data_IF_640561368124
#
_entry.id   IF_640561368124
#
_cell.length_a   1.000
_cell.length_b   1.000
_cell.length_c   1.000
_cell.angle_alpha   90.00
_cell.angle_beta   90.00
_cell.angle_gamma   90.00
#
_symmetry.space_group_name_H-M   'P 1'
#
loop_
_entity.id
_entity.type
_entity.pdbx_description
1 polymer ?
#
# COMPACT_ATOMS: atom_id res chain seq x y z
N UNK A 1 44.22 43.53 62.46
CA UNK A 1 43.56 44.64 61.39
C UNK A 1 42.53 44.00 60.77
N UNK A 2 41.54 45.24 60.65
CA UNK A 2 40.13 45.20 59.74
C UNK A 2 40.38 45.03 58.52
N UNK A 3 39.83 43.84 57.53
CA UNK A 3 39.12 44.77 56.33
C UNK A 3 38.12 44.11 55.91
N UNK A 4 36.55 43.59 56.33
CA UNK A 4 35.44 43.60 55.90
C UNK A 4 35.43 44.12 54.37
N UNK A 5 35.10 43.80 52.97
CA UNK A 5 34.07 43.94 51.45
C UNK A 5 33.37 42.50 51.55
N UNK A 6 32.24 42.07 51.61
CA UNK A 6 31.24 42.75 50.95
C UNK A 6 31.03 41.92 49.87
N UNK A 7 29.94 41.01 49.14
CA UNK A 7 28.50 40.22 48.59
C UNK A 7 28.98 40.69 46.97
N UNK A 8 29.12 39.25 46.45
CA UNK A 8 28.42 39.24 45.43
C UNK A 8 27.83 38.00 45.01
N UNK A 9 26.86 37.80 45.12
CA UNK A 9 26.33 36.71 45.07
C UNK A 9 25.48 36.67 43.49
N UNK A 10 26.25 36.21 42.72
CA UNK A 10 25.79 35.87 41.41
C UNK A 10 24.58 34.04 41.49
N UNK A 11 23.46 35.19 41.32
CA UNK A 11 22.32 33.43 40.96
C UNK A 11 22.37 33.34 39.70
N UNK A 12 23.34 32.63 39.21
CA UNK A 12 23.44 31.50 38.05
C UNK A 12 21.94 30.71 37.77
N UNK A 13 20.98 31.49 37.39
CA UNK A 13 19.87 30.54 36.80
C UNK A 13 20.31 29.44 35.74
N UNK A 14 20.39 28.57 36.35
CA UNK A 14 20.60 27.21 35.09
C UNK A 14 19.09 26.89 34.18
N UNK A 15 18.87 27.56 33.27
CA UNK A 15 18.03 27.25 32.65
C UNK A 15 17.78 26.09 31.98
N UNK A 16 17.23 24.88 32.61
CA UNK A 16 17.56 23.68 32.26
C UNK A 16 16.50 23.63 30.60
N UNK A 17 17.28 23.39 29.63
CA UNK A 17 16.65 22.99 28.34
C UNK A 17 15.91 22.44 28.44
N UNK A 18 14.62 21.76 28.84
CA UNK A 18 13.94 20.46 28.91
C UNK A 18 14.21 20.15 26.86
N UNK A 19 15.02 19.46 27.00
CA UNK A 19 14.95 18.56 25.24
C UNK A 19 14.07 17.64 25.63
N UNK A 20 12.97 17.19 25.73
CA UNK A 20 11.92 16.64 25.31
C UNK A 20 12.37 16.12 23.50
N UNK A 21 13.02 14.40 24.18
CA UNK A 21 13.36 13.29 23.56
C UNK A 21 11.76 13.21 22.57
N UNK A 22 11.72 13.39 21.27
CA UNK A 22 10.65 12.96 20.84
C UNK A 22 11.04 11.77 20.30
N UNK A 23 9.81 10.91 20.93
CA UNK A 23 9.85 9.51 21.66
C UNK A 23 9.50 9.26 19.75
N UNK A 24 10.66 8.50 19.11
CA UNK A 24 10.57 7.89 17.86
C UNK A 24 9.06 7.11 18.10
N UNK A 25 8.03 7.05 17.43
CA UNK A 25 6.98 6.21 17.51
C UNK A 25 7.72 4.95 17.21
N UNK A 26 7.38 3.69 17.60
CA UNK A 26 7.73 2.85 17.63
C UNK A 26 6.96 2.21 16.80
N UNK A 27 6.91 2.25 14.96
CA UNK A 27 6.11 1.66 14.19
C UNK A 27 6.39 0.13 14.22
N UNK A 28 4.99 -0.64 14.12
CA UNK A 28 5.12 -2.06 14.04
C UNK A 28 4.81 -1.97 12.43
N UNK A 29 6.10 -3.74 11.90
CA UNK A 29 6.22 -3.31 10.33
C UNK A 29 5.61 -4.84 10.11
N UNK A 30 4.17 -4.64 9.46
CA UNK A 30 3.57 -6.14 9.02
C UNK A 30 3.99 -6.20 7.50
N UNK A 31 4.60 -7.48 7.24
CA UNK A 31 4.85 -8.26 5.91
C UNK A 31 3.85 -8.99 5.16
N UNK A 32 4.03 -8.79 4.03
CA UNK A 32 3.43 -10.01 2.88
C UNK A 32 3.21 -11.51 3.34
N UNK A 33 2.54 -12.00 3.13
CA UNK A 33 2.11 -12.95 3.73
C UNK A 33 1.61 -14.06 2.31
N UNK A 34 2.16 -15.54 2.30
CA UNK A 34 1.13 -16.27 1.36
C UNK A 34 -0.44 -16.28 1.75
N UNK A 35 -1.16 -16.00 0.43
CA UNK A 35 -2.27 -16.10 0.35
C UNK A 35 -3.12 -14.62 -0.41
N UNK A 36 -2.10 -13.93 -0.60
CA UNK A 36 -2.33 -12.42 -1.53
C UNK A 36 -2.58 -12.50 -2.81
N UNK A 37 -3.67 -12.30 -3.32
CA UNK A 37 -4.01 -12.46 -4.94
C UNK A 37 -4.48 -11.03 -5.37
N UNK A 38 -4.48 -11.09 -7.11
CA UNK A 38 -4.62 -9.76 -7.64
C UNK A 38 -5.18 -10.53 -8.57
N UNK A 39 -6.16 -9.46 -9.28
CA UNK A 39 -6.72 -10.31 -10.61
C UNK A 39 -6.94 -8.50 -11.61
N UNK A 40 -7.07 -8.73 -12.62
CA UNK A 40 -7.25 -7.61 -13.69
C UNK A 40 -7.75 -8.08 -15.03
N UNK A 41 -9.22 -7.40 -15.03
CA UNK A 41 -10.36 -7.62 -15.97
C UNK A 41 -10.74 -6.79 -17.02
N UNK A 42 -10.43 -6.80 -17.94
CA UNK A 42 -10.89 -6.35 -19.69
C UNK A 42 -11.26 -6.69 -20.65
N UNK A 43 -11.79 -6.31 -21.67
CA UNK A 43 -12.84 -6.26 -22.76
C UNK A 43 -11.75 -6.21 -23.90
N UNK A 44 -12.30 -7.46 -24.96
CA UNK A 44 -11.55 -7.58 -26.09
C UNK A 44 -12.50 -7.87 -27.28
N UNK A 45 -12.18 -7.55 -28.23
CA UNK A 45 -13.29 -7.22 -29.77
C UNK A 45 -13.84 -8.85 -29.86
N UNK A 46 -13.33 -9.99 -29.18
CA UNK A 46 -13.79 -11.71 -29.40
C UNK A 46 -14.49 -11.75 -27.66
N UNK A 47 -13.50 -11.96 -26.87
CA UNK A 47 -14.13 -11.79 -25.48
C UNK A 47 -13.72 -10.92 -24.42
N UNK A 48 -14.32 -11.28 -23.19
CA UNK A 48 -13.37 -10.86 -21.81
C UNK A 48 -12.45 -11.28 -21.32
N UNK A 49 -11.03 -10.97 -21.11
CA UNK A 49 -9.94 -11.27 -20.58
C UNK A 49 -9.46 -10.82 -19.14
N UNK A 50 -8.69 -11.88 -17.95
CA UNK A 50 -8.06 -11.53 -17.19
C UNK A 50 -6.99 -11.83 -17.29
N UNK A 51 -6.26 -11.01 -15.89
CA UNK A 51 -5.18 -11.56 -15.69
C UNK A 51 -4.89 -11.87 -14.37
N UNK A 52 -4.21 -12.57 -13.81
CA UNK A 52 -4.41 -13.07 -12.13
C UNK A 52 -2.68 -13.37 -11.68
N UNK A 53 -2.63 -12.48 -10.34
CA UNK A 53 -1.63 -13.00 -9.60
C UNK A 53 -1.55 -13.27 -8.39
N UNK A 54 -0.30 -14.23 -7.89
CA UNK A 54 -0.14 -14.47 -6.38
C UNK A 54 0.46 -13.57 -5.27
N UNK A 55 1.19 -13.24 -6.11
CA UNK A 55 2.52 -12.93 -5.32
C UNK A 55 2.25 -10.59 -5.21
N UNK A 56 1.97 -10.68 -4.05
CA UNK A 56 1.73 -8.90 -3.63
C UNK A 56 3.21 -8.74 -2.86
N UNK A 57 4.47 -8.24 -2.74
CA UNK A 57 5.12 -8.11 -1.91
C UNK A 57 5.13 -6.17 -1.76
N UNK A 58 5.69 -6.02 -0.35
CA UNK A 58 5.27 -4.70 0.34
C UNK A 58 5.08 -5.03 2.02
N UNK A 59 5.39 -3.81 2.56
CA UNK A 59 4.64 -3.82 3.84
C UNK A 59 4.06 -2.66 4.21
N UNK A 60 3.27 -2.86 5.51
CA UNK A 60 2.24 -1.95 5.85
C UNK A 60 3.19 -1.53 6.99
N UNK A 61 3.52 -0.26 7.72
CA UNK A 61 4.45 0.19 9.05
C UNK A 61 2.93 1.06 9.62
N UNK A 62 2.49 0.84 11.16
CA UNK A 62 1.62 1.36 11.74
C UNK A 62 1.83 1.67 13.04
N UNK A 63 1.52 2.55 13.77
CA UNK A 63 1.97 2.12 15.47
C UNK A 63 0.94 1.03 16.24
N UNK A 64 1.42 0.41 16.89
CA UNK A 64 1.87 -0.57 17.86
C UNK A 64 0.28 -0.76 18.53
N UNK A 65 -0.61 -0.16 18.46
CA UNK A 65 -1.94 0.35 18.75
C UNK A 65 -2.80 -0.68 17.86
N UNK A 66 -2.22 -0.67 16.38
CA UNK A 66 -3.09 -0.92 15.36
C UNK A 66 -3.08 -2.61 15.74
N UNK A 67 -2.87 -3.06 16.49
CA UNK A 67 -2.67 -4.42 16.57
C UNK A 67 -3.29 -5.05 18.23
N UNK A 68 -3.07 -3.53 19.16
CA UNK A 68 -4.22 -4.08 20.60
C UNK A 68 -5.38 -3.45 20.54
N UNK A 69 -5.63 -2.34 19.94
CA UNK A 69 -6.72 -1.73 20.06
C UNK A 69 -7.93 -1.76 18.67
N UNK A 70 -8.58 -2.95 18.59
CA UNK A 70 -9.35 -3.10 17.66
C UNK A 70 -10.59 -1.56 17.18
N UNK A 71 -10.51 -0.97 18.07
CA UNK A 71 -11.18 0.12 17.63
C UNK A 71 -10.90 1.70 17.02
N UNK A 72 -9.47 1.65 16.56
CA UNK A 72 -8.34 2.04 16.39
C UNK A 72 -8.54 3.74 16.34
N UNK A 73 -9.25 3.44 17.47
CA UNK A 73 -9.06 5.20 17.82
C UNK A 73 -7.77 5.63 18.30
N UNK A 74 -6.98 5.14 19.22
CA UNK A 74 -5.64 4.96 19.64
C UNK A 74 -4.82 5.09 18.21
N UNK A 75 -5.19 4.88 17.20
CA UNK A 75 -3.75 4.53 16.27
C UNK A 75 -4.33 6.48 14.93
N UNK A 76 -3.39 7.04 15.28
CA UNK A 76 -3.59 8.17 15.05
C UNK A 76 -3.47 8.36 13.60
N UNK A 77 -2.48 7.99 12.72
CA UNK A 77 -2.33 7.71 11.67
C UNK A 77 -3.42 7.20 10.85
N UNK A 78 -4.28 6.47 11.28
CA UNK A 78 -5.55 6.13 10.66
C UNK A 78 -6.73 7.06 10.65
N UNK A 79 -6.70 7.84 11.93
CA UNK A 79 -8.01 8.55 12.11
C UNK A 79 -7.52 10.07 12.00
N UNK A 80 -6.41 10.55 11.55
CA UNK A 80 -6.26 11.83 11.34
C UNK A 80 -5.26 11.87 10.57
N UNK A 81 -5.25 13.15 9.55
CA UNK A 81 -4.36 13.69 8.28
C UNK A 81 -3.57 13.98 8.65
N UNK A 82 -2.51 14.32 9.81
CA UNK A 82 -1.14 14.78 10.28
C UNK A 82 -0.44 13.58 10.07
N UNK A 83 -0.49 12.55 10.19
CA UNK A 83 0.39 11.46 10.10
C UNK A 83 -0.61 9.86 9.27
N UNK A 84 0.36 9.88 8.65
CA UNK A 84 -0.07 8.50 7.74
C UNK A 84 0.71 7.26 7.69
N UNK A 85 0.17 6.00 7.92
CA UNK A 85 1.23 4.98 7.47
C UNK A 85 1.56 4.51 6.50
N UNK A 86 2.55 4.21 6.63
CA UNK A 86 3.71 3.71 5.27
C UNK A 86 3.08 2.24 4.67
N UNK A 87 2.70 2.25 3.34
CA UNK A 87 2.52 1.17 2.75
C UNK A 87 3.31 1.25 1.45
N UNK A 88 4.43 0.31 1.04
CA UNK A 88 4.92 0.42 0.01
C UNK A 88 4.43 -1.15 -0.93
N UNK A 89 3.71 -1.37 -2.31
CA UNK A 89 3.54 -2.70 -2.50
C UNK A 89 4.28 -2.98 -3.78
N UNK A 90 4.60 -3.99 -3.85
CA UNK A 90 5.14 -4.48 -5.55
C UNK A 90 4.71 -5.83 -6.38
N UNK A 91 4.31 -5.55 -7.16
CA UNK A 91 3.45 -7.19 -7.62
C UNK A 91 4.56 -7.23 -8.99
N UNK A 92 5.48 -8.16 -9.08
CA UNK A 92 6.27 -8.62 -10.08
C UNK A 92 5.31 -8.68 -11.41
N UNK A 93 5.86 -8.23 -12.57
CA UNK A 93 4.85 -7.98 -13.85
C UNK A 93 4.94 -9.51 -14.24
N UNK A 94 6.22 -10.11 -14.53
CA UNK A 94 6.14 -11.83 -14.49
C UNK A 94 5.33 -12.65 -13.85
N UNK A 95 4.64 -12.33 -13.05
CA UNK A 95 3.76 -13.22 -11.62
C UNK A 95 2.64 -13.27 -12.27
N UNK A 96 2.57 -12.16 -13.30
CA UNK A 96 1.44 -12.32 -13.73
C UNK A 96 0.88 -13.35 -15.19
N UNK A 97 -0.63 -13.67 -14.88
CA UNK A 97 -1.47 -15.12 -15.93
C UNK A 97 -2.26 -14.37 -15.99
N UNK A 98 -2.30 -14.39 -17.57
CA UNK A 98 -3.37 -14.24 -18.47
C UNK A 98 -4.57 -15.52 -18.27
N UNK A 99 -5.49 -15.63 -18.73
CA UNK A 99 -6.70 -16.56 -18.83
C UNK A 99 -6.01 -17.26 -20.83
N UNK A 100 -5.72 -16.02 -21.71
CA UNK A 100 -5.56 -16.48 -22.72
C UNK A 100 -3.77 -17.06 -22.94
N UNK A 101 -3.05 -17.64 -21.63
CA UNK A 101 -2.53 -18.66 -21.88
C UNK A 101 -1.21 -18.36 -21.79
N UNK A 102 0.18 -18.81 -22.38
CA UNK A 102 1.76 -18.14 -21.98
C UNK A 102 1.59 -17.32 -22.90
N UNK A 103 1.42 -17.28 -24.23
CA UNK A 103 1.68 -16.16 -25.23
C UNK A 103 0.33 -14.79 -25.47
N UNK A 104 -0.49 -15.09 -24.41
CA UNK A 104 -0.63 -13.48 -23.70
C UNK A 104 0.03 -13.31 -22.43
N UNK A 105 0.29 -13.84 -21.85
CA UNK A 105 1.47 -13.49 -20.83
C UNK A 105 2.90 -13.05 -21.54
N UNK A 106 3.15 -13.17 -22.56
CA UNK A 106 4.08 -12.59 -23.00
C UNK A 106 3.96 -11.39 -23.70
N UNK A 107 2.86 -11.29 -24.53
CA UNK A 107 2.08 -9.92 -24.99
C UNK A 107 2.12 -9.09 -23.70
N UNK A 108 1.31 -9.39 -22.83
CA UNK A 108 0.77 -8.29 -21.48
C UNK A 108 2.20 -8.07 -20.88
N UNK A 109 3.38 -9.12 -20.53
CA UNK A 109 4.69 -8.72 -20.21
C UNK A 109 5.30 -7.86 -21.28
N UNK A 110 5.33 -8.23 -22.86
CA UNK A 110 5.91 -6.71 -23.44
C UNK A 110 5.32 -5.41 -23.19
N UNK A 111 3.85 -5.42 -23.39
CA UNK A 111 3.44 -4.27 -23.02
C UNK A 111 3.33 -3.30 -21.92
N UNK A 112 3.83 -4.08 -21.22
CA UNK A 112 4.60 -3.23 -20.00
C UNK A 112 5.37 -3.29 -19.90
N UNK A 113 6.07 -3.39 -20.65
CA UNK A 113 7.55 -3.25 -20.74
C UNK A 113 8.28 -3.86 -19.42
N UNK A 114 8.24 -5.25 -19.27
CA UNK A 114 8.64 -6.15 -18.20
C UNK A 114 10.21 -5.84 -18.35
N UNK A 115 10.54 -6.02 -19.03
CA UNK A 115 12.54 -6.21 -19.19
C UNK A 115 13.13 -4.68 -18.54
N UNK A 116 12.51 -4.00 -18.56
CA UNK A 116 12.79 -2.50 -17.58
C UNK A 116 11.81 -2.00 -16.69
N UNK A 117 10.64 -2.46 -16.40
CA UNK A 117 9.80 -2.37 -15.17
C UNK A 117 9.39 -3.56 -14.64
N UNK A 118 10.43 -4.12 -14.26
CA UNK A 118 9.86 -5.46 -13.27
C UNK A 118 8.85 -5.68 -12.57
N UNK A 119 7.99 -4.78 -11.67
CA UNK A 119 7.22 -4.50 -10.66
C UNK A 119 6.63 -3.12 -10.81
N UNK A 120 4.86 -3.69 -10.95
CA UNK A 120 4.18 -2.70 -10.65
C UNK A 120 4.41 -2.07 -9.05
N UNK A 121 4.46 -0.85 -8.47
CA UNK A 121 4.46 -0.29 -7.59
C UNK A 121 3.54 0.51 -6.82
N UNK A 122 2.64 0.36 -5.65
CA UNK A 122 2.30 1.34 -4.98
C UNK A 122 2.87 1.77 -3.58
N UNK A 123 3.19 3.35 -4.20
CA UNK A 123 3.60 4.27 -2.53
C UNK A 123 1.82 4.86 -1.86
N UNK A 124 1.37 4.04 -0.45
CA UNK A 124 0.20 5.04 0.31
C UNK A 124 1.11 6.45 0.42
N UNK A 125 0.14 7.47 0.07
CA UNK A 125 0.42 8.66 0.96
C UNK A 125 -0.28 8.83 2.06
N UNK A 126 -1.97 8.80 2.31
CA UNK A 126 -3.27 8.92 3.07
C UNK A 126 -3.86 7.54 3.23
N UNK A 127 -4.13 7.35 4.33
CA UNK A 127 -4.85 6.47 4.48
C UNK A 127 -6.15 7.39 5.74
N UNK A 128 -6.90 6.71 5.65
CA UNK A 128 -8.29 7.75 7.02
C UNK A 128 -9.62 6.66 6.71
N UNK A 129 -9.85 6.49 7.86
CA UNK A 129 -10.65 5.37 9.06
C UNK A 129 -12.51 5.86 7.83
N UNK A 130 -13.20 5.39 7.21
CA UNK A 130 -14.02 5.70 6.70
C UNK A 130 -15.60 5.15 7.17
N UNK A 131 -16.49 5.61 7.94
CA UNK A 131 -17.32 5.64 8.86
C UNK A 131 -17.06 4.82 10.12
N UNK A 132 -17.88 3.98 11.05
CA UNK A 132 -17.49 3.64 11.88
C UNK A 132 -16.92 2.11 11.81
N UNK A 133 -15.98 2.12 13.01
CA UNK A 133 -15.09 1.26 13.22
C UNK A 133 -16.16 0.04 13.76
N UNK A 134 -16.24 -0.98 13.52
CA UNK A 134 -17.27 -2.31 14.72
C UNK A 134 -16.04 -2.40 15.62
N UNK A 135 -17.36 -2.64 16.64
CA UNK A 135 -16.68 -3.37 18.11
C UNK A 135 -15.44 -4.42 17.83
N UNK A 136 -15.92 -5.06 17.37
CA UNK A 136 -14.81 -6.66 16.88
C UNK A 136 -13.62 -5.77 15.93
N UNK A 137 -13.41 -4.78 15.55
CA UNK A 137 -12.66 -4.18 14.92
C UNK A 137 -12.33 -4.61 13.51
N UNK A 138 -13.51 -5.26 12.69
CA UNK A 138 -13.33 -5.89 11.34
C UNK A 138 -14.87 -6.29 11.26
N UNK A 139 -15.42 -5.75 9.51
CA UNK A 139 -14.61 -5.47 8.54
C UNK A 139 -14.59 -3.67 8.60
N UNK A 140 -13.55 -3.23 8.27
CA UNK A 140 -13.05 -1.53 8.85
C UNK A 140 -12.95 -1.09 7.20
N UNK A 141 -12.91 -0.07 7.29
CA UNK A 141 -13.38 0.69 5.85
C UNK A 141 -12.43 2.01 5.62
N UNK A 142 -11.34 1.99 4.91
CA UNK A 142 -10.52 3.78 4.38
C UNK A 142 -10.57 3.64 3.05
N UNK A 143 -10.68 5.06 3.70
CA UNK A 143 -10.29 6.18 2.13
C UNK A 143 -8.92 6.03 1.80
N UNK A 144 -8.18 5.93 0.93
CA UNK A 144 -7.12 5.81 0.81
C UNK A 144 -6.36 6.62 -0.32
N UNK A 145 -5.37 7.56 -0.54
CA UNK A 145 -4.29 8.33 -1.26
C UNK A 145 -3.48 7.54 -1.71
N UNK A 146 -2.61 7.69 -2.89
CA UNK A 146 -1.91 6.72 -3.09
C UNK A 146 -1.15 7.19 -4.60
N UNK A 147 0.33 6.47 -4.91
CA UNK A 147 0.60 6.28 -6.24
C UNK A 147 1.12 5.54 -6.60
N UNK A 148 0.56 4.95 -7.97
CA UNK A 148 0.40 3.48 -8.62
C UNK A 148 1.29 3.81 -9.73
N UNK A 149 2.73 3.22 -9.69
CA UNK A 149 3.58 2.84 -10.75
C UNK A 149 3.48 2.15 -11.46
N UNK A 150 3.26 1.92 -12.78
CA UNK A 150 3.11 1.13 -13.92
C UNK A 150 3.68 1.13 -15.17
N UNK A 151 4.90 0.07 -15.72
CA UNK A 151 5.52 0.99 -16.83
C UNK A 151 6.45 2.17 -17.01
N UNK A 152 6.67 1.93 -15.67
CA UNK A 152 7.83 3.54 -15.02
C UNK A 152 6.69 5.02 -15.72
N UNK A 153 5.50 4.64 -15.46
CA UNK A 153 4.80 6.09 -15.04
C UNK A 153 3.79 5.89 -13.95
N UNK A 154 4.37 7.16 -13.06
CA UNK A 154 3.73 6.79 -11.89
C UNK A 154 1.66 7.85 -12.29
N UNK A 155 1.07 7.67 -11.52
CA UNK A 155 -0.17 7.92 -11.96
C UNK A 155 -1.20 8.12 -10.04
N UNK A 156 -1.34 8.88 -9.58
CA UNK A 156 -2.36 8.86 -8.37
C UNK A 156 -3.58 7.86 -8.66
N UNK A 157 -3.45 7.12 -7.44
CA UNK A 157 -4.75 6.09 -7.38
C UNK A 157 -4.97 5.84 -6.21
N UNK A 158 -6.30 7.28 -5.92
CA UNK A 158 -7.19 6.81 -4.74
C UNK A 158 -8.25 5.55 -4.60
N UNK A 159 -8.48 5.38 -4.14
CA UNK A 159 -9.57 3.49 -3.47
C UNK A 159 -9.66 3.59 -2.33
N UNK A 160 -11.19 3.35 -2.00
CA UNK A 160 -12.02 2.51 -0.95
C UNK A 160 -11.04 1.50 -1.13
N UNK A 161 -10.78 0.83 0.57
CA UNK A 161 -9.99 -0.28 1.04
C UNK A 161 -10.78 -1.27 2.15
N UNK A 162 -11.10 -2.26 1.94
CA UNK A 162 -11.95 -3.06 3.27
C UNK A 162 -10.51 -3.65 3.79
N UNK A 163 -10.51 -3.87 5.42
CA UNK A 163 -9.27 -4.15 5.96
C UNK A 163 -10.59 -5.43 6.35
N UNK A 164 -9.83 -6.39 6.47
CA UNK A 164 -10.19 -7.48 7.54
C UNK A 164 -9.24 -8.08 8.54
N UNK A 165 -9.45 -8.40 9.77
CA UNK A 165 -8.59 -9.19 10.73
C UNK A 165 -8.84 -10.17 10.39
N UNK A 166 -7.64 -11.41 9.87
CA UNK A 166 -7.50 -12.76 10.24
C UNK A 166 -7.67 -13.39 11.24
N UNK A 167 -6.66 -13.18 11.88
CA UNK A 167 -6.22 -13.10 13.79
C UNK A 167 -5.77 -12.00 14.10
N UNK A 168 -4.95 -12.47 15.38
CA UNK A 168 -3.96 -10.97 16.13
C UNK A 168 -2.94 -10.78 15.31
N UNK A 169 -2.06 -11.33 14.55
CA UNK A 169 -0.89 -11.36 13.91
C UNK A 169 -1.37 -10.97 12.58
N UNK A 170 -2.92 -11.28 11.85
CA UNK A 170 -2.40 -10.90 9.92
C UNK A 170 -3.63 -10.04 10.53
N UNK A 171 -3.62 -9.39 9.25
CA UNK A 171 -4.85 -8.78 8.22
C UNK A 171 -4.52 -8.52 6.72
N UNK A 172 -6.06 -8.61 6.54
CA UNK A 172 -5.93 -8.82 4.79
C UNK A 172 -6.99 -7.50 4.19
N UNK A 173 -6.48 -6.45 3.32
CA UNK A 173 -6.69 -5.47 2.79
C UNK A 173 -7.12 -5.72 1.49
N UNK A 174 -8.61 -5.76 1.27
CA UNK A 174 -9.21 -5.68 0.12
C UNK A 174 -9.76 -4.62 -0.53
N UNK A 175 -9.55 -4.24 -2.27
CA UNK A 175 -10.04 -3.26 -2.65
C UNK A 175 -10.06 -3.44 -4.48
N UNK A 176 -10.65 -2.30 -5.41
CA UNK A 176 -11.17 -2.58 -6.80
C UNK A 176 -10.94 -1.10 -6.95
N UNK A 177 -9.92 -1.23 -7.89
CA UNK A 177 -9.77 0.26 -9.19
C UNK A 177 -10.08 -0.45 -9.99
N UNK A 178 -10.77 0.79 -10.61
CA UNK A 178 -10.90 1.55 -12.26
C UNK A 178 -9.58 1.86 -12.67
N UNK A 179 -8.81 1.29 -14.02
CA UNK A 179 -7.91 2.38 -14.46
C UNK A 179 -7.91 2.16 -16.10
N UNK A 180 -7.21 2.87 -16.58
CA UNK A 180 -6.69 3.10 -18.75
C UNK A 180 -5.49 2.69 -18.41
N UNK A 181 -5.29 2.07 -19.38
CA UNK A 181 -3.89 1.18 -19.62
C UNK A 181 -3.15 2.59 -20.18
N UNK A 182 -3.72 3.50 -20.82
CA UNK A 182 -3.51 4.78 -21.63
C UNK A 182 -2.64 5.86 -20.72
N UNK A 183 -3.44 5.87 -19.74
CA UNK A 183 -2.49 6.39 -18.58
C UNK A 183 -1.48 6.23 -17.93
N UNK A 184 -0.93 4.73 -18.09
CA UNK A 184 0.47 4.74 -17.62
C UNK A 184 1.01 4.29 -18.98
N UNK A 185 0.54 5.07 -20.68
CA UNK A 185 1.19 5.35 -21.48
C UNK A 185 1.76 3.39 -21.93
N UNK A 186 0.79 2.69 -21.58
CA UNK A 186 0.32 1.25 -22.33
C UNK A 186 -0.64 1.31 -23.43
N UNK A 187 -0.18 1.30 -24.91
CA UNK A 187 -1.12 1.28 -25.92
C UNK A 187 -1.46 -0.43 -25.63
N UNK A 188 -3.23 0.04 -25.34
CA UNK A 188 -3.99 -1.33 -25.73
C UNK A 188 -3.63 -2.40 -26.93
N UNK A 189 -2.85 -4.04 -26.00
CA UNK A 189 -2.49 -4.69 -27.04
C UNK A 189 -3.89 -5.04 -28.16
N UNK A 190 -3.12 -5.39 -29.50
CA UNK A 190 -3.61 -5.81 -30.78
C UNK A 190 -3.06 -6.87 -31.31
N UNK A 191 -2.92 -7.79 -30.43
CA UNK A 191 -2.42 -8.99 -31.69
C UNK A 191 -3.25 -9.53 -33.10
N UNK A 192 -2.68 -9.92 -33.73
CA UNK A 192 -2.82 -10.39 -35.02
C UNK A 192 -2.11 -11.85 -34.79
N UNK A 193 -3.39 -12.87 -34.26
CA UNK A 193 -3.90 -14.00 -34.14
C UNK A 193 -4.58 -14.66 -35.96
N UNK A 194 -4.53 -15.91 -35.86
CA UNK A 194 -4.92 -17.04 -36.70
C UNK A 194 -6.10 -16.33 -37.45
N UNK A 195 -6.83 -15.96 -36.71
CA UNK A 195 -8.60 -15.53 -37.06
C UNK A 195 -8.83 -13.88 -37.38
N UNK A 196 -7.49 -13.32 -37.04
CA UNK A 196 -7.81 -11.85 -37.31
C UNK A 196 -7.08 -11.15 -36.52
N UNK A 197 -7.13 -9.79 -36.43
CA UNK A 197 -7.04 -8.81 -35.33
C UNK A 197 -7.55 -8.45 -34.16
N UNK A 198 -6.90 -9.10 -33.24
CA UNK A 198 -8.10 -8.89 -31.55
C UNK A 198 -8.17 -7.45 -31.25
N UNK A 199 -8.58 -6.86 -30.66
CA UNK A 199 -8.32 -5.11 -30.13
C UNK A 199 -9.07 -5.17 -28.48
N UNK A 200 -7.83 -4.70 -27.89
CA UNK A 200 -8.20 -5.03 -26.19
C UNK A 200 -8.80 -3.36 -25.74
N UNK A 201 -10.10 -3.68 -25.38
CA UNK A 201 -10.58 -2.15 -24.39
C UNK A 201 -9.39 -1.61 -23.38
N UNK A 202 -9.60 -0.33 -23.16
CA UNK A 202 -8.47 0.56 -22.47
C UNK A 202 -8.68 0.43 -20.90
N UNK A 203 -10.30 0.54 -20.66
CA UNK A 203 -10.15 0.56 -19.27
C UNK A 203 -10.10 -0.83 -18.80
N UNK A 204 -9.64 -1.15 -17.66
CA UNK A 204 -9.22 -2.73 -16.85
C UNK A 204 -10.17 -2.20 -15.53
N UNK A 205 -10.06 -3.24 -15.25
CA UNK A 205 -10.68 -3.21 -13.06
C UNK A 205 -9.83 -3.96 -12.51
N UNK A 206 -9.21 -3.45 -11.57
CA UNK A 206 -7.69 -4.66 -11.06
C UNK A 206 -8.98 -4.55 -9.61
N UNK A 207 -8.56 -6.15 -9.13
CA UNK A 207 -9.00 -6.51 -7.58
C UNK A 207 -7.66 -6.80 -6.88
N UNK A 208 -7.61 -6.73 -5.84
CA UNK A 208 -6.96 -7.46 -4.85
C UNK A 208 -7.11 -7.88 -3.52
N UNK A 209 -6.74 -9.19 -3.03
CA UNK A 209 -6.67 -9.07 -1.89
C UNK A 209 -5.05 -8.87 -1.23
N UNK A 210 -4.80 -8.26 -0.30
CA UNK A 210 -3.64 -8.62 0.47
C UNK A 210 -3.43 -9.13 1.76
N UNK A 211 -2.63 -9.97 1.64
CA UNK A 211 -3.00 -10.54 3.29
C UNK A 211 -1.18 -9.81 3.64
N UNK A 212 -1.09 -9.39 5.23
CA UNK A 212 0.28 -9.00 5.89
C UNK A 212 0.24 -9.32 7.35
N UNK A 213 0.83 -9.64 8.11
CA UNK A 213 0.85 -9.99 8.94
C UNK A 213 2.49 -9.73 9.77
N UNK A 214 2.48 -9.20 10.98
CA UNK A 214 3.71 -9.67 11.84
C UNK A 214 4.67 -10.80 11.11
N UNK A 215 5.77 -10.86 11.67
CA UNK A 215 6.76 -11.70 11.87
C UNK A 215 6.46 -11.96 13.33
N UNK A 216 6.35 -13.78 13.85
CA UNK A 216 6.81 -14.10 14.62
C UNK A 216 7.88 -13.78 15.52
N UNK A 217 8.02 -13.40 17.08
CA UNK A 217 9.20 -13.56 17.13
C UNK A 217 10.23 -14.29 17.33
N UNK A 218 11.14 -14.59 16.75
CA UNK A 218 12.14 -15.49 16.84
C UNK A 218 12.32 -16.51 18.45
N UNK A 219 11.62 -17.48 18.39
CA UNK A 219 11.64 -18.14 19.57
C UNK A 219 13.11 -18.47 20.30
#
# INVERSE_FOLDING_TARGET
>A
MKLNLSTLTLKLTAACLLLGSAQAADWVKLTSKPGSKVRMDGTSSIHDWYVEGAIIRGTFEVEPEFLTDKTLKSVKSLTTTEVNPKVELAIPVRSLKSSGGQKMDEIMQEAMNAKEHKDITYKLKEMVVKGEVPASGTPVKFDTKGELTVNGVTQPCNMEVTMERVDDSRVKFIGTQKLKMTDFKITPPAPSLAGGAITTGDDITVKFEWLVGTTPAAK
#
